data_IF_524964360918
#
_entry.id   IF_524964360918
#
_cell.length_a   1.000
_cell.length_b   1.000
_cell.length_c   1.000
_cell.angle_alpha   90.00
_cell.angle_beta   90.00
_cell.angle_gamma   90.00
#
_symmetry.space_group_name_H-M   'P 1'
#
loop_
_entity.id
_entity.type
_entity.pdbx_description
1 polymer ?
#
# COMPACT_ATOMS: atom_id res chain seq x y z
N UNK A 1 -12.31 -38.27 -23.53
CA UNK A 1 -12.35 -37.60 -22.18
C UNK A 1 -11.98 -36.41 -22.19
N UNK A 2 -12.87 -35.10 -22.66
CA UNK A 2 -12.43 -33.52 -21.78
C UNK A 2 -13.71 -33.67 -20.86
N UNK A 3 -12.94 -33.35 -19.69
CA UNK A 3 -14.40 -32.94 -18.61
C UNK A 3 -13.84 -30.90 -18.84
N UNK A 4 -14.82 -30.24 -19.11
CA UNK A 4 -14.89 -29.18 -18.83
C UNK A 4 -14.91 -28.83 -17.45
N UNK A 5 -13.89 -28.11 -16.75
CA UNK A 5 -13.96 -27.32 -15.89
C UNK A 5 -14.73 -25.91 -15.53
N UNK A 6 -15.75 -26.25 -14.85
CA UNK A 6 -17.17 -24.93 -14.63
C UNK A 6 -16.40 -24.31 -14.02
N UNK A 7 -15.72 -23.08 -14.16
CA UNK A 7 -15.47 -21.87 -12.92
C UNK A 7 -16.91 -21.66 -12.51
N UNK A 8 -16.73 -21.91 -11.06
CA UNK A 8 -18.26 -21.04 -10.33
C UNK A 8 -17.83 -20.06 -9.72
N UNK A 9 -18.32 -19.05 -10.43
CA UNK A 9 -18.74 -17.93 -9.75
C UNK A 9 -19.27 -17.45 -8.84
N UNK A 10 -18.25 -17.19 -7.72
CA UNK A 10 -18.25 -16.96 -6.10
C UNK A 10 -19.04 -15.89 -6.17
N UNK A 11 -20.34 -15.30 -6.19
CA UNK A 11 -20.80 -13.81 -6.29
C UNK A 11 -20.90 -13.02 -5.44
N UNK A 12 -20.17 -12.13 -5.41
CA UNK A 12 -20.02 -10.91 -4.30
C UNK A 12 -20.90 -10.21 -3.39
N UNK A 13 -22.62 -11.40 -2.91
CA UNK A 13 -23.29 -10.78 -1.69
C UNK A 13 -23.03 -11.04 -0.43
N UNK A 14 -21.97 -11.98 -0.28
CA UNK A 14 -21.42 -12.44 1.17
C UNK A 14 -20.95 -11.36 1.71
N UNK A 15 -19.85 -10.20 1.28
CA UNK A 15 -19.14 -9.54 1.98
C UNK A 15 -20.04 -8.38 2.48
N UNK A 16 -21.23 -8.05 1.99
CA UNK A 16 -22.25 -6.57 2.37
C UNK A 16 -22.99 -6.85 3.71
N UNK A 17 -22.92 -8.37 3.81
CA UNK A 17 -23.62 -8.77 5.22
C UNK A 17 -23.12 -8.76 6.11
N UNK A 18 -21.89 -9.19 6.19
CA UNK A 18 -21.04 -8.76 7.86
C UNK A 18 -20.70 -7.49 8.54
N UNK A 19 -21.02 -6.15 7.38
CA UNK A 19 -21.16 -4.74 7.93
C UNK A 19 -22.05 -4.63 8.90
N UNK A 20 -23.31 -5.08 8.47
CA UNK A 20 -24.68 -4.66 9.32
C UNK A 20 -24.89 -5.14 10.82
N UNK A 21 -23.99 -6.10 11.21
CA UNK A 21 -24.11 -6.45 12.41
C UNK A 21 -23.56 -5.89 13.83
N UNK A 22 -22.12 -4.87 13.58
CA UNK A 22 -21.79 -4.56 15.04
C UNK A 22 -22.53 -3.09 15.07
N UNK A 23 -23.81 -2.47 14.49
CA UNK A 23 -24.21 -1.01 14.82
C UNK A 23 -24.91 -1.12 16.16
N UNK A 24 -25.46 -1.95 16.77
CA UNK A 24 -26.23 -1.86 17.96
C UNK A 24 -25.49 -2.00 19.74
N UNK A 25 -24.48 -1.67 19.79
CA UNK A 25 -23.75 -1.65 21.24
C UNK A 25 -23.35 -0.54 21.45
N UNK A 26 -23.73 0.50 22.32
CA UNK A 26 -23.19 1.55 22.88
C UNK A 26 -21.68 1.93 23.02
N UNK A 27 -20.57 1.98 22.08
CA UNK A 27 -19.31 1.77 21.66
C UNK A 27 -18.93 2.91 22.93
N UNK A 28 -18.15 2.53 23.62
CA UNK A 28 -16.87 3.51 24.48
C UNK A 28 -16.99 4.53 23.54
N UNK A 29 -16.46 5.79 23.84
CA UNK A 29 -15.98 6.48 22.99
C UNK A 29 -14.73 6.13 22.22
N UNK A 30 -14.13 5.70 21.02
CA UNK A 30 -13.16 5.38 20.49
C UNK A 30 -11.95 6.43 20.97
N UNK A 31 -10.83 6.41 21.11
CA UNK A 31 -10.04 7.43 21.16
C UNK A 31 -10.02 7.64 19.25
N UNK A 32 -9.90 8.98 19.01
CA UNK A 32 -9.64 9.40 17.57
C UNK A 32 -8.15 9.54 17.32
N UNK A 33 -6.91 9.05 16.60
CA UNK A 33 -6.08 9.85 16.25
C UNK A 33 -6.15 10.50 14.97
N UNK A 34 -5.70 11.68 14.86
CA UNK A 34 -5.98 12.53 13.60
C UNK A 34 -4.47 12.86 13.05
N UNK A 35 -3.36 12.38 12.06
CA UNK A 35 -2.67 12.77 11.96
C UNK A 35 -2.67 13.68 9.99
N UNK A 36 -1.22 14.00 9.99
CA UNK A 36 -0.73 14.83 8.48
C UNK A 36 0.32 14.34 8.10
N UNK A 37 0.71 14.35 7.11
CA UNK A 37 1.77 13.82 6.74
C UNK A 37 2.43 15.00 5.55
N UNK A 38 4.21 15.31 5.34
CA UNK A 38 4.38 15.56 4.25
C UNK A 38 5.80 15.14 3.87
N UNK A 39 6.60 15.21 2.65
CA UNK A 39 7.62 14.57 2.35
C UNK A 39 7.85 14.72 1.13
N UNK A 40 8.99 13.96 0.70
CA UNK A 40 9.57 13.84 -0.91
C UNK A 40 10.81 12.86 -0.96
N UNK A 41 10.59 11.98 -2.35
CA UNK A 41 11.37 11.19 -2.57
C UNK A 41 12.26 11.54 -4.02
N UNK A 42 13.51 11.27 -3.38
CA UNK A 42 13.97 11.59 -4.54
C UNK A 42 13.92 10.99 -6.12
N UNK A 43 12.85 9.64 -5.72
CA UNK A 43 12.57 8.44 -7.08
C UNK A 43 10.89 8.25 -6.35
N UNK A 44 10.02 8.19 -7.07
CA UNK A 44 8.68 7.72 -6.56
C UNK A 44 8.79 6.68 -7.19
N UNK A 45 8.59 5.20 -6.49
CA UNK A 45 8.39 3.96 -7.04
C UNK A 45 7.42 3.05 -6.20
N UNK A 46 5.87 3.23 -7.39
CA UNK A 46 5.18 2.71 -7.33
C UNK A 46 5.16 0.90 -6.92
N UNK A 47 5.35 -0.23 -5.87
CA UNK A 47 5.33 -1.46 -6.16
C UNK A 47 6.43 -2.12 -7.42
N UNK A 48 7.70 -1.00 -7.44
CA UNK A 48 8.85 -1.54 -7.68
C UNK A 48 8.82 -0.87 -8.97
N UNK A 49 8.02 -0.05 -9.81
CA UNK A 49 7.82 0.64 -10.42
C UNK A 49 7.85 2.15 -10.88
N UNK A 50 9.02 2.46 -11.61
CA UNK A 50 9.42 3.88 -11.13
C UNK A 50 8.28 4.88 -11.72
N UNK A 51 7.50 5.51 -10.94
CA UNK A 51 6.54 6.93 -11.94
C UNK A 51 6.82 8.01 -11.80
N UNK A 52 8.06 8.45 -11.21
CA UNK A 52 8.75 10.17 -11.43
C UNK A 52 9.96 9.71 -10.23
N UNK A 53 10.86 10.96 -11.11
CA UNK A 53 11.82 11.07 -10.60
C UNK A 53 11.48 12.65 -10.04
N UNK A 54 11.76 12.82 -8.75
CA UNK A 54 11.92 13.58 -7.19
C UNK A 54 10.20 14.16 -7.65
N UNK A 55 9.50 13.37 -6.37
CA UNK A 55 8.06 13.69 -6.17
C UNK A 55 7.85 14.43 -4.83
N UNK A 56 7.29 15.12 -4.73
CA UNK A 56 6.47 15.28 -3.62
C UNK A 56 4.87 14.41 -3.15
N UNK A 57 4.82 14.92 -1.61
CA UNK A 57 4.14 13.49 -1.03
C UNK A 57 3.60 14.37 0.23
N UNK A 58 2.43 13.41 0.19
CA UNK A 58 1.43 13.80 2.25
C UNK A 58 0.38 13.02 1.89
N UNK A 59 -0.32 13.47 3.00
CA UNK A 59 -1.70 12.55 2.77
C UNK A 59 -2.16 12.57 4.72
N UNK A 60 -3.29 12.66 4.76
CA UNK A 60 -4.34 12.56 6.41
C UNK A 60 -4.60 11.47 6.68
N UNK A 61 -4.68 10.59 7.79
CA UNK A 61 -4.71 9.84 8.25
C UNK A 61 -5.83 9.82 9.77
N UNK A 62 -6.70 9.00 9.57
CA UNK A 62 -7.75 8.99 10.80
C UNK A 62 -7.19 7.28 11.74
N UNK A 63 -7.33 7.08 12.94
CA UNK A 63 -7.19 5.74 13.37
C UNK A 63 -8.60 5.85 14.61
N UNK A 64 -8.97 4.98 14.86
CA UNK A 64 -10.21 4.70 15.87
C UNK A 64 -10.19 3.28 16.31
N UNK A 65 -9.83 2.90 17.60
CA UNK A 65 -9.99 1.20 18.16
C UNK A 65 -9.99 0.76 17.26
N UNK A 66 -9.03 0.39 16.39
CA UNK A 66 -8.39 -0.05 15.16
C UNK A 66 -8.97 -0.10 13.43
N UNK A 67 -9.76 0.39 13.65
CA UNK A 67 -10.23 1.07 12.42
C UNK A 67 -9.14 2.22 12.07
N UNK A 68 -9.13 2.53 10.78
CA UNK A 68 -7.84 3.15 9.57
C UNK A 68 -8.61 3.87 8.59
N UNK A 69 -8.43 5.19 8.23
CA UNK A 69 -8.64 6.29 6.94
C UNK A 69 -8.30 7.01 6.59
N UNK A 70 -8.21 7.48 5.50
CA UNK A 70 -7.06 7.87 5.57
C UNK A 70 -7.05 8.13 4.00
N UNK A 71 -5.86 9.50 3.36
CA UNK A 71 -5.76 9.37 1.70
C UNK A 71 -3.97 10.35 1.84
N UNK A 72 -3.78 9.42 0.43
CA UNK A 72 -1.97 9.89 0.40
C UNK A 72 -2.53 10.22 -1.26
N UNK A 73 -0.97 11.47 -1.42
CA UNK A 73 -1.14 11.78 -3.01
C UNK A 73 0.62 12.11 -3.35
N UNK A 74 0.83 11.98 -4.20
CA UNK A 74 2.33 12.10 -4.66
C UNK A 74 1.88 13.23 -5.92
N UNK A 75 2.75 13.91 -6.10
CA UNK A 75 3.33 14.52 -7.66
C UNK A 75 3.69 13.48 -8.57
N UNK A 76 3.38 13.02 -9.41
CA UNK A 76 3.36 12.12 -10.57
C UNK A 76 3.74 12.51 -12.04
N UNK A 77 4.48 13.81 -11.86
CA UNK A 77 4.87 14.38 -13.10
C UNK A 77 4.30 15.61 -13.81
N UNK A 78 2.77 14.42 -14.16
CA UNK A 78 1.76 15.08 -15.25
C UNK A 78 0.22 14.78 -14.61
N UNK A 79 0.49 15.53 -13.19
CA UNK A 79 -0.83 14.99 -12.74
C UNK A 79 -0.66 15.08 -11.28
N UNK A 80 -1.51 14.12 -10.60
CA UNK A 80 -1.16 13.90 -9.02
C UNK A 80 -1.96 12.70 -9.25
N UNK A 81 -0.92 11.92 -7.99
CA UNK A 81 -1.83 10.34 -7.59
C UNK A 81 -2.48 10.66 -6.41
N UNK A 82 -3.76 10.44 -5.97
CA UNK A 82 -4.44 10.51 -5.43
C UNK A 82 -5.22 9.18 -4.60
N UNK A 83 -4.87 8.41 -3.36
CA UNK A 83 -5.34 7.41 -2.88
C UNK A 83 -5.80 7.57 -1.46
N UNK A 84 -7.21 6.59 -1.32
CA UNK A 84 -8.13 6.66 -0.76
C UNK A 84 -8.43 5.29 -0.17
N UNK A 85 -7.72 5.48 1.42
CA UNK A 85 -7.73 3.85 2.19
C UNK A 85 -8.88 3.95 2.96
N UNK A 86 -8.67 2.27 3.53
CA UNK A 86 -9.74 2.15 5.13
C UNK A 86 -9.30 0.76 5.14
N UNK A 87 -9.40 0.46 6.73
CA UNK A 87 -9.89 -1.18 6.91
C UNK A 87 -10.00 -0.72 8.67
N UNK A 88 -9.51 -2.17 8.94
CA UNK A 88 -9.53 -2.40 10.22
C UNK A 88 -7.97 -3.36 10.25
N UNK A 89 -7.68 -3.03 11.61
CA UNK A 89 -6.44 -3.99 12.58
C UNK A 89 -6.76 -4.22 13.44
N UNK A 90 -6.17 -5.46 13.82
CA UNK A 90 -6.27 -6.42 15.29
C UNK A 90 -5.36 -7.19 15.50
N UNK A 91 -4.94 -7.58 16.61
CA UNK A 91 -3.70 -8.62 17.54
C UNK A 91 -4.49 -9.58 17.68
N UNK A 92 -3.84 -10.60 17.63
CA UNK A 92 -4.21 -12.29 18.24
C UNK A 92 -2.82 -12.91 19.02
N UNK A 93 -2.92 -12.68 20.21
CA UNK A 93 -1.74 -12.98 20.62
C UNK A 93 -0.15 -12.20 19.97
N UNK A 94 0.41 -13.30 19.23
CA UNK A 94 1.64 -12.39 18.73
C UNK A 94 1.81 -11.80 17.57
N UNK A 95 0.80 -11.89 16.72
CA UNK A 95 0.03 -11.87 15.52
C UNK A 95 -0.65 -10.36 15.50
N UNK A 96 -0.47 -9.29 14.62
CA UNK A 96 -1.16 -8.75 14.01
C UNK A 96 -2.08 -8.97 13.01
N UNK A 97 -2.93 -8.80 12.03
CA UNK A 97 -4.12 -8.71 11.32
C UNK A 97 -4.27 -7.42 10.55
N UNK A 98 -4.74 -7.39 9.35
CA UNK A 98 -5.75 -5.69 8.68
C UNK A 98 -6.25 -6.33 7.71
N UNK A 99 -7.56 -6.10 7.51
CA UNK A 99 -8.30 -6.16 6.08
C UNK A 99 -8.41 -4.62 6.15
N UNK A 100 -8.37 -4.26 4.35
CA UNK A 100 -8.72 -2.54 3.98
C UNK A 100 -8.94 -3.46 2.72
N UNK A 101 -9.17 -1.54 2.07
CA UNK A 101 -8.84 -1.58 0.49
C UNK A 101 -8.44 -0.18 0.61
N UNK A 102 -8.07 -0.17 -0.78
CA UNK A 102 -7.58 1.09 -1.59
C UNK A 102 -8.31 1.27 -2.80
N UNK A 103 -8.39 2.67 -3.05
CA UNK A 103 -8.38 3.50 -4.55
C UNK A 103 -7.63 3.99 -4.66
N UNK A 104 -7.02 3.78 -5.73
CA UNK A 104 -6.13 4.89 -6.85
C UNK A 104 -6.45 5.80 -7.53
N UNK A 105 -6.77 6.97 -7.54
CA UNK A 105 -7.17 7.70 -8.63
C UNK A 105 -5.73 8.97 -8.92
N UNK A 106 -5.96 8.70 -10.27
CA UNK A 106 -4.90 9.95 -10.87
C UNK A 106 -5.78 11.01 -11.35
N UNK A 107 -4.42 12.63 -11.55
CA UNK A 107 -5.49 13.79 -12.34
C UNK A 107 -4.93 13.36 -13.79
N UNK A 108 -5.03 14.44 -14.57
CA UNK A 108 -4.20 14.64 -15.90
C UNK A 108 -3.89 12.97 -17.07
N UNK A 109 -4.68 12.34 -16.64
CA UNK A 109 -4.78 11.38 -17.83
C UNK A 109 -3.71 10.39 -17.01
N UNK A 110 -2.92 10.64 -16.22
CA UNK A 110 -1.37 9.68 -16.18
C UNK A 110 -1.58 8.37 -15.83
N UNK A 111 -2.39 8.17 -15.28
CA UNK A 111 -3.17 6.37 -15.46
C UNK A 111 -4.15 6.45 -15.09
N UNK A 112 -4.58 5.43 -15.00
CA UNK A 112 -6.35 5.21 -14.99
C UNK A 112 -6.32 4.07 -13.47
N UNK A 113 -7.71 4.38 -13.03
CA UNK A 113 -8.07 3.87 -11.62
C UNK A 113 -7.73 2.32 -10.85
N UNK A 114 -6.91 2.27 -9.65
CA UNK A 114 -6.60 1.00 -9.39
C UNK A 114 -7.74 1.06 -8.25
N UNK A 115 -8.77 -0.24 -7.70
CA UNK A 115 -9.40 -0.52 -6.70
C UNK A 115 -8.84 -2.20 -6.07
N UNK A 116 -8.68 -1.93 -4.58
CA UNK A 116 -8.00 -3.17 -4.47
C UNK A 116 -8.47 -3.88 -3.25
N UNK A 117 -8.47 -4.74 -2.71
CA UNK A 117 -9.04 -5.07 -1.45
C UNK A 117 -7.55 -5.54 -0.90
N UNK A 118 -7.14 -5.07 0.53
CA UNK A 118 -5.74 -5.32 1.26
C UNK A 118 -6.27 -6.70 2.63
N UNK A 119 -5.24 -7.36 2.62
CA UNK A 119 -5.21 -8.49 3.55
C UNK A 119 -3.69 -8.21 4.01
N UNK A 120 -3.29 -8.39 5.76
CA UNK A 120 -2.00 -8.53 5.89
C UNK A 120 -1.43 -9.15 7.08
N UNK A 121 -0.66 -9.64 7.78
CA UNK A 121 -0.77 -10.71 8.49
C UNK A 121 0.95 -10.49 9.03
N UNK A 122 1.06 -10.07 9.71
CA UNK A 122 2.52 -9.67 10.92
C UNK A 122 2.81 -10.90 11.80
N UNK A 123 3.96 -10.88 12.07
CA UNK A 123 4.55 -11.86 13.12
C UNK A 123 5.95 -11.44 13.36
N UNK A 124 6.12 -11.20 14.50
CA UNK A 124 7.71 -10.38 15.08
C UNK A 124 8.42 -9.32 13.95
N UNK A 125 9.47 -10.16 13.61
CA UNK A 125 9.93 -9.01 12.27
C UNK A 125 9.29 -9.32 10.79
N UNK A 126 8.33 -10.36 10.82
CA UNK A 126 7.78 -10.43 9.28
C UNK A 126 6.38 -9.96 9.34
N UNK A 127 6.44 -9.19 8.20
CA UNK A 127 4.67 -8.50 7.43
C UNK A 127 4.69 -9.14 6.15
N UNK A 128 3.68 -9.84 6.05
CA UNK A 128 3.21 -10.66 4.72
C UNK A 128 1.54 -9.78 4.27
N UNK A 129 1.53 -9.15 3.14
CA UNK A 129 0.85 -8.33 2.13
C UNK A 129 0.35 -8.78 1.17
N UNK A 130 -0.82 -9.27 0.97
CA UNK A 130 -2.01 -9.57 -0.29
C UNK A 130 -2.69 -8.29 -0.57
N UNK A 131 -3.08 -7.81 -1.77
CA UNK A 131 -3.89 -7.31 -2.38
C UNK A 131 -4.41 -7.96 -3.75
N UNK A 132 -5.71 -7.92 -3.83
CA UNK A 132 -6.65 -7.94 -5.16
C UNK A 132 -6.90 -7.32 -5.38
N UNK A 133 -7.27 -7.09 -6.70
CA UNK A 133 -7.21 -5.74 -7.54
C UNK A 133 -7.71 -5.49 -8.84
N UNK A 134 -8.21 -4.47 -9.37
CA UNK A 134 -8.70 -4.34 -10.84
C UNK A 134 -8.53 -3.22 -11.19
N UNK A 135 -7.94 -3.16 -12.22
CA UNK A 135 -7.27 -1.85 -12.92
C UNK A 135 -8.20 -1.24 -14.28
N UNK A 136 -8.77 -0.14 -14.06
CA UNK A 136 -9.78 0.26 -14.95
C UNK A 136 -9.42 0.17 -16.32
N UNK A 137 -8.15 0.55 -16.91
CA UNK A 137 -7.63 0.26 -18.68
C UNK A 137 -7.89 1.33 -19.54
N UNK A 138 -7.78 2.32 -19.32
CA UNK A 138 -8.49 3.55 -19.95
C UNK A 138 -9.60 3.00 -21.00
N UNK A 139 -10.88 2.60 -20.41
CA UNK A 139 -11.68 2.01 -21.50
C UNK A 139 -11.70 1.04 -22.22
N UNK A 140 -10.46 0.33 -21.61
CA UNK A 140 -10.40 -1.15 -22.78
C UNK A 140 -10.64 -2.13 -21.44
N UNK A 141 -10.78 -3.54 -21.71
CA UNK A 141 -10.82 -4.24 -21.05
C UNK A 141 -10.74 -4.10 -19.57
N UNK A 142 -10.98 -4.05 -18.44
CA UNK A 142 -10.55 -3.80 -17.16
C UNK A 142 -9.45 -5.06 -16.98
N UNK A 143 -8.22 -5.21 -16.04
CA UNK A 143 -7.66 -5.90 -15.97
C UNK A 143 -7.52 -6.23 -14.20
N UNK A 144 -7.20 -7.82 -14.04
CA UNK A 144 -7.38 -8.61 -12.90
C UNK A 144 -6.22 -8.81 -12.24
N UNK A 145 -6.03 -8.28 -11.25
CA UNK A 145 -4.21 -8.13 -10.84
C UNK A 145 -4.08 -8.56 -9.10
N UNK A 146 -2.95 -9.80 -8.95
CA UNK A 146 -3.34 -10.38 -7.20
C UNK A 146 -1.39 -9.55 -7.31
N UNK A 147 -1.33 -8.92 -5.70
CA UNK A 147 -0.32 -8.53 -5.64
C UNK A 147 0.57 -9.20 -4.17
N UNK A 148 1.84 -9.50 -4.09
CA UNK A 148 2.30 -10.03 -2.57
C UNK A 148 3.27 -9.66 -2.42
N UNK A 149 3.61 -9.35 -0.90
CA UNK A 149 4.60 -9.16 -0.43
C UNK A 149 5.06 -9.94 0.86
N UNK A 150 6.63 -10.10 1.25
CA UNK A 150 6.83 -10.48 2.28
C UNK A 150 8.28 -9.68 2.65
N UNK A 151 7.71 -8.60 4.04
CA UNK A 151 8.49 -7.94 4.67
C UNK A 151 9.20 -7.92 6.11
N UNK A 152 10.58 -8.29 5.82
CA UNK A 152 11.23 -8.05 6.98
C UNK A 152 11.84 -7.11 7.57
N UNK A 153 11.77 -7.12 8.64
CA UNK A 153 12.32 -5.39 9.22
C UNK A 153 13.10 -5.49 10.71
N UNK A 154 14.34 -4.97 11.05
CA UNK A 154 15.39 -5.43 12.12
C UNK A 154 16.07 -4.23 12.38
N UNK A 155 15.72 -3.10 13.42
CA UNK A 155 16.98 -1.27 14.02
C UNK A 155 17.01 -1.17 12.75
N UNK A 156 16.04 -0.66 12.37
CA UNK A 156 15.55 0.22 11.24
C UNK A 156 16.47 -0.03 9.38
N UNK A 157 16.60 -1.23 9.56
CA UNK A 157 16.75 -1.94 7.91
C UNK A 157 15.91 -3.09 8.24
N UNK A 158 15.63 -2.99 6.74
CA UNK A 158 14.02 -4.37 6.30
C UNK A 158 14.74 -4.79 4.93
N UNK A 159 14.31 -5.71 4.69
CA UNK A 159 14.20 -6.21 2.90
C UNK A 159 12.87 -6.49 2.96
N UNK A 160 12.44 -6.33 1.25
CA UNK A 160 11.29 -6.78 0.93
C UNK A 160 11.82 -7.62 -0.31
N UNK A 161 10.57 -8.33 -0.80
CA UNK A 161 9.84 -9.44 -1.97
C UNK A 161 8.75 -9.07 -2.40
N UNK A 162 8.32 -9.14 -3.96
CA UNK A 162 7.15 -8.92 -4.09
C UNK A 162 6.99 -9.12 -5.12
N UNK A 163 5.70 -9.53 -5.85
CA UNK A 163 5.12 -10.07 -7.05
C UNK A 163 3.84 -9.52 -7.75
N UNK A 164 3.67 -9.56 -8.62
CA UNK A 164 2.38 -9.50 -9.17
C UNK A 164 1.86 -10.35 -9.58
N UNK A 165 0.44 -11.16 -9.93
CA UNK A 165 0.15 -12.37 -10.40
C UNK A 165 -1.53 -11.86 -11.09
N UNK A 166 -1.94 -13.34 -12.30
CA UNK A 166 -2.64 -12.74 -13.07
C UNK A 166 -2.99 -11.65 -14.08
N UNK A 167 -3.70 -10.62 -14.12
CA UNK A 167 -3.20 -10.10 -15.71
C UNK A 167 -1.92 -9.35 -16.20
N UNK A 168 -1.53 -8.79 -14.26
CA UNK A 168 -0.09 -8.80 -13.80
C UNK A 168 1.08 -9.42 -13.69
N UNK A 169 2.62 -9.18 -14.03
CA UNK A 169 3.21 -10.29 -13.57
C UNK A 169 4.02 -9.48 -13.47
N UNK A 170 5.46 -10.46 -12.89
CA UNK A 170 7.17 -9.68 -12.35
C UNK A 170 7.07 -9.36 -10.91
N UNK A 171 8.46 -9.46 -10.74
CA UNK A 171 8.67 -9.26 -9.09
C UNK A 171 9.92 -8.09 -9.06
N UNK A 172 9.89 -7.82 -7.92
CA UNK A 172 10.92 -6.68 -6.72
C UNK A 172 11.15 -7.03 -5.57
N UNK A 173 12.31 -6.57 -5.53
CA UNK A 173 13.42 -6.66 -4.16
C UNK A 173 13.62 -5.13 -3.83
N UNK A 174 13.54 -5.06 -2.73
CA UNK A 174 13.89 -4.04 -2.18
C UNK A 174 14.66 -4.22 -0.48
N UNK A 175 16.08 -3.40 -0.33
CA UNK A 175 16.21 -3.52 0.70
C UNK A 175 16.69 -2.02 1.45
N UNK A 176 16.49 -1.65 2.49
CA UNK A 176 16.82 -0.17 3.15
C UNK A 176 16.91 0.50 4.45
N UNK A 177 17.21 1.03 4.83
CA UNK A 177 17.00 1.45 5.98
C UNK A 177 16.38 3.21 6.73
N UNK A 178 15.51 2.96 7.35
CA UNK A 178 15.05 4.12 7.54
C UNK A 178 15.04 4.57 9.22
N UNK A 179 15.31 5.63 9.47
CA UNK A 179 15.38 6.20 11.02
C UNK A 179 15.09 7.94 11.18
N UNK A 180 14.60 7.87 12.45
CA UNK A 180 13.80 9.54 12.92
C UNK A 180 15.32 10.66 13.06
N UNK A 181 15.27 11.80 12.46
CA UNK A 181 16.40 12.28 12.72
C UNK A 181 15.60 13.29 14.12
N UNK A 182 16.53 12.83 15.35
CA UNK A 182 16.48 13.47 16.17
C UNK A 182 17.53 14.63 16.80
N UNK A 183 16.77 15.50 17.38
CA UNK A 183 18.04 16.59 17.76
C UNK A 183 17.36 17.60 19.05
N UNK A 184 18.52 17.16 20.23
CA UNK A 184 17.90 17.52 21.79
C UNK A 184 16.57 16.98 22.16
N UNK A 185 16.33 15.81 22.50
CA UNK A 185 14.66 14.66 22.44
C UNK A 185 13.72 15.48 21.06
N UNK A 186 14.01 16.57 20.16
CA UNK A 186 13.18 16.96 19.33
C UNK A 186 12.96 15.40 17.72
N UNK A 187 12.35 15.16 17.49
CA UNK A 187 11.93 14.47 16.60
C UNK A 187 11.77 15.54 15.21
N UNK A 188 12.51 15.69 14.66
CA UNK A 188 12.49 16.40 13.38
C UNK A 188 11.95 16.10 12.24
N UNK A 189 12.24 14.89 11.35
CA UNK A 189 11.98 13.93 10.32
C UNK A 189 12.73 12.73 10.22
N UNK A 190 11.09 11.53 9.54
CA UNK A 190 12.28 10.65 8.77
C UNK A 190 12.35 10.39 7.75
N UNK A 191 13.58 10.20 7.98
CA UNK A 191 14.02 9.71 6.42
C UNK A 191 14.91 8.08 5.82
N UNK A 192 14.92 7.77 4.92
CA UNK A 192 15.10 6.43 4.20
C UNK A 192 16.21 6.47 3.29
N UNK A 193 16.41 5.33 3.46
CA UNK A 193 16.98 5.49 2.13
C UNK A 193 17.20 3.67 1.18
N UNK A 194 16.87 3.41 0.30
CA UNK A 194 16.28 2.44 -0.30
C UNK A 194 17.50 1.36 -1.57
N UNK A 195 17.65 0.66 -2.01
CA UNK A 195 18.14 0.34 -3.27
C UNK A 195 16.71 -1.19 -3.17
N UNK A 196 15.90 -0.75 -5.01
CA UNK A 196 14.99 -1.51 -5.35
C UNK A 196 15.74 -1.68 -6.57
N UNK A 197 15.84 -3.64 -6.72
CA UNK A 197 15.58 -3.44 -8.23
C UNK A 197 14.01 -4.37 -8.74
N UNK A 198 13.86 -3.99 -9.83
CA UNK A 198 12.72 -4.59 -11.12
C UNK A 198 13.27 -4.95 -11.73
N UNK A 199 12.30 -6.58 -11.83
CA UNK A 199 12.78 -7.18 -13.23
C UNK A 199 12.18 -6.61 -14.30
N UNK A 200 12.89 -7.59 -15.19
CA UNK A 200 11.90 -7.34 -16.84
C UNK A 200 10.88 -7.32 -17.28
N UNK A 201 10.12 -8.19 -16.69
CA UNK A 201 9.00 -8.32 -16.47
C UNK A 201 8.07 -7.95 -15.96
N UNK A 202 7.94 -7.36 -14.75
CA UNK A 202 7.55 -6.20 -14.07
C UNK A 202 7.76 -4.59 -14.81
N UNK A 203 8.79 -4.17 -15.41
CA UNK A 203 9.18 -3.27 -16.15
C UNK A 203 8.34 -3.03 -17.52
N UNK A 204 8.07 -4.68 -17.97
CA UNK A 204 7.66 -4.16 -19.33
C UNK A 204 9.40 -4.39 -20.57
N UNK A 205 10.21 -4.32 -20.17
CA UNK A 205 11.42 -3.91 -20.57
C UNK A 205 12.97 -4.83 -20.03
N UNK A 206 13.35 -3.71 -19.92
CA UNK A 206 14.62 -4.10 -19.63
C UNK A 206 14.67 -4.17 -17.38
N UNK A 207 15.18 -4.91 -17.05
CA UNK A 207 15.21 -4.59 -15.59
C UNK A 207 15.91 -3.70 -14.98
N UNK A 208 15.85 -2.97 -13.60
CA UNK A 208 15.86 -1.60 -13.56
C UNK A 208 16.57 -1.56 -11.87
N UNK A 209 17.39 -0.53 -11.01
CA UNK A 209 17.72 -0.76 -10.43
C UNK A 209 18.11 0.97 -9.76
N UNK A 210 17.37 0.70 -8.79
CA UNK A 210 16.79 2.56 -8.03
C UNK A 210 17.40 2.78 -6.72
N UNK A 211 18.21 3.78 -6.53
CA UNK A 211 18.47 4.48 -4.89
C UNK A 211 17.97 5.53 -4.80
N UNK A 212 17.05 5.25 -4.10
CA UNK A 212 15.81 5.87 -3.33
C UNK A 212 16.10 6.68 -2.01
N UNK A 213 15.93 8.13 -1.83
CA UNK A 213 15.94 8.58 -0.64
C UNK A 213 14.85 9.52 -0.39
N UNK A 214 14.36 8.90 0.63
CA UNK A 214 12.85 9.51 0.93
C UNK A 214 13.21 10.98 2.60
N UNK A 215 12.58 11.87 2.66
CA UNK A 215 12.79 12.61 3.84
C UNK A 215 11.00 12.61 4.24
N UNK A 216 10.30 12.62 5.47
CA UNK A 216 8.96 12.90 5.53
C UNK A 216 8.98 13.68 7.37
N UNK A 217 7.86 14.25 7.03
CA UNK A 217 7.34 14.73 8.41
C UNK A 217 6.32 14.05 8.58
N UNK A 218 6.21 13.68 9.83
CA UNK A 218 3.99 13.55 10.28
C UNK A 218 4.01 14.53 11.60
N UNK A 219 2.70 15.49 11.92
CA UNK A 219 2.11 15.80 12.64
C UNK A 219 0.65 15.22 13.00
N UNK A 220 1.42 14.92 14.32
CA UNK A 220 -0.39 14.17 15.24
C UNK A 220 -0.91 15.31 15.99
N UNK A 221 -2.13 15.42 16.04
CA UNK A 221 -3.36 16.02 16.53
C UNK A 221 -4.11 15.71 17.73
#
# INVERSE_FOLDING_TARGET
>A
MHRKLIATRMTAAFALALVLVLAAAPAPALATDFSANIGYNSEYIFRGIPQKSSSAMGGLDLTAGGFYLGTWGADVGDGLEIDYYGGYRFAVGDFNFGVGGTWYTYTDDFDDDYKEVNLSAGWSFLTFDAAVGTYDNFGEPSQDYEYYSLTAVYNGFYGRVATFENDFDGSYYEAGYGNTLTVQDTELFDYSLAVIYSDSTLLGGDSDTNLVFTVKKVFDF
#
